data_IF_587975718598
#
_entry.id   IF_587975718598
#
_cell.length_a   1.000
_cell.length_b   1.000
_cell.length_c   1.000
_cell.angle_alpha   90.00
_cell.angle_beta   90.00
_cell.angle_gamma   90.00
#
_symmetry.space_group_name_H-M   'P 1'
#
loop_
_entity.id
_entity.type
_entity.pdbx_description
1 polymer ?
#
# COMPACT_ATOMS: atom_id res chain seq x y z
N UNK A 1 24.14 35.47 -3.19
CA UNK A 1 24.72 34.12 -2.38
C UNK A 1 23.70 33.77 -1.78
N UNK A 2 22.56 32.90 -2.61
CA UNK A 2 21.49 32.45 -2.37
C UNK A 2 21.96 31.45 -0.80
N UNK A 3 21.49 31.01 0.49
CA UNK A 3 21.46 30.67 1.36
C UNK A 3 21.22 29.31 1.03
N UNK A 4 21.99 27.91 1.17
CA UNK A 4 21.71 26.72 0.85
C UNK A 4 20.59 26.47 2.00
N UNK A 5 19.58 25.35 1.07
CA UNK A 5 18.57 24.78 2.06
C UNK A 5 19.70 24.13 3.09
N UNK A 6 19.62 24.37 4.29
CA UNK A 6 19.69 24.12 5.78
C UNK A 6 18.66 22.44 6.18
N UNK A 7 19.21 21.66 6.39
CA UNK A 7 18.70 20.45 7.03
C UNK A 7 17.19 20.60 7.05
N UNK A 8 16.49 20.25 6.69
CA UNK A 8 15.60 20.05 6.76
C UNK A 8 14.80 19.05 7.80
N UNK A 9 14.84 19.76 8.87
CA UNK A 9 14.42 18.13 10.02
C UNK A 9 13.94 17.56 9.50
N UNK A 10 15.06 16.34 9.52
CA UNK A 10 14.51 14.90 9.27
C UNK A 10 13.75 14.22 10.51
N UNK A 11 12.41 14.50 10.17
CA UNK A 11 11.31 14.24 11.00
C UNK A 11 11.68 12.58 11.64
N UNK A 12 11.81 12.15 12.50
CA UNK A 12 11.94 10.42 12.86
C UNK A 12 11.29 9.85 12.95
N UNK A 13 10.32 9.44 11.63
CA UNK A 13 9.37 8.67 11.66
C UNK A 13 9.56 7.19 12.19
N UNK A 14 9.08 6.68 13.37
CA UNK A 14 8.74 5.04 13.55
C UNK A 14 8.23 4.84 12.88
N UNK A 15 9.12 4.03 12.26
CA UNK A 15 8.82 2.93 11.14
C UNK A 15 8.37 1.93 12.07
N UNK A 16 6.69 1.48 12.09
CA UNK A 16 5.93 0.34 12.50
C UNK A 16 6.25 -0.69 12.22
N UNK A 17 6.43 -1.88 12.29
CA UNK A 17 6.80 -3.08 12.01
C UNK A 17 5.91 -3.43 10.53
N UNK A 18 5.09 -3.14 9.88
CA UNK A 18 5.12 -3.06 8.44
C UNK A 18 5.84 -2.88 7.59
N UNK A 19 5.80 -1.40 7.90
CA UNK A 19 7.00 -0.25 7.41
C UNK A 19 8.15 -1.05 6.91
N UNK A 20 8.34 -1.71 8.03
CA UNK A 20 9.78 -2.39 8.68
C UNK A 20 10.13 -3.48 7.62
N UNK A 21 8.92 -4.76 7.91
CA UNK A 21 8.65 -5.83 6.71
C UNK A 21 8.75 -5.35 5.06
N UNK A 22 7.78 -3.96 4.56
CA UNK A 22 8.16 -3.66 3.25
C UNK A 22 9.43 -2.70 3.25
N UNK A 23 10.23 -2.14 3.62
CA UNK A 23 11.59 -1.53 3.27
C UNK A 23 12.31 -3.23 3.31
N UNK A 24 12.63 -3.87 4.37
CA UNK A 24 13.55 -4.71 3.92
C UNK A 24 12.70 -6.04 2.74
N UNK A 25 11.30 -5.92 2.27
CA UNK A 25 11.20 -6.44 1.46
C UNK A 25 12.29 -6.26 -0.08
N UNK A 26 12.26 -4.86 0.05
CA UNK A 26 12.92 -4.48 -1.26
C UNK A 26 11.91 -3.79 -1.95
N UNK A 27 10.50 -3.92 -2.08
CA UNK A 27 9.56 -3.79 -2.90
C UNK A 27 9.11 -1.98 -2.84
N UNK A 28 9.61 -1.06 -1.94
CA UNK A 28 9.93 0.31 -1.96
C UNK A 28 11.27 0.38 -3.43
N UNK A 29 10.95 0.79 -4.29
CA UNK A 29 12.57 0.95 -4.86
C UNK A 29 13.04 2.11 -4.84
N UNK A 30 14.40 2.18 -4.58
CA UNK A 30 15.14 3.31 -4.74
C UNK A 30 16.66 3.03 -4.66
N UNK A 31 17.13 4.07 -5.03
CA UNK A 31 19.09 3.98 -5.18
C UNK A 31 19.51 3.78 -3.78
N UNK A 32 18.70 4.21 -2.54
CA UNK A 32 19.55 3.93 -1.12
C UNK A 32 18.01 3.98 -0.40
N UNK A 33 18.83 3.42 0.70
CA UNK A 33 16.99 3.11 2.07
C UNK A 33 17.20 4.55 2.52
N UNK A 34 17.77 5.86 2.81
CA UNK A 34 17.47 7.04 2.43
C UNK A 34 16.12 7.86 1.81
N UNK A 35 16.53 7.30 0.69
CA UNK A 35 15.29 7.59 -0.48
C UNK A 35 14.41 6.83 -0.72
N UNK A 36 14.59 5.20 0.03
CA UNK A 36 13.32 4.15 0.27
C UNK A 36 12.37 4.97 1.07
N UNK A 37 12.78 5.58 2.38
CA UNK A 37 12.16 6.43 3.26
C UNK A 37 11.73 7.42 3.06
N UNK A 38 12.65 8.46 1.95
CA UNK A 38 11.75 9.61 1.52
C UNK A 38 10.57 9.06 0.95
N UNK A 39 10.65 7.79 -0.42
CA UNK A 39 9.47 7.91 -1.03
C UNK A 39 8.37 7.44 0.27
N UNK A 40 8.83 6.41 0.81
CA UNK A 40 7.55 6.26 1.60
C UNK A 40 7.07 6.88 2.88
N UNK A 41 7.68 7.93 3.33
CA UNK A 41 7.55 9.28 4.13
C UNK A 41 6.57 9.88 3.05
N UNK A 42 6.71 10.53 2.06
CA UNK A 42 6.08 10.99 0.91
C UNK A 42 4.26 10.20 0.25
N UNK A 43 4.55 8.83 0.36
CA UNK A 43 3.62 7.67 -0.13
C UNK A 43 2.51 8.25 1.39
N UNK A 44 3.23 8.28 2.86
CA UNK A 44 2.20 7.81 3.82
C UNK A 44 1.84 9.31 3.98
N UNK A 45 2.16 10.74 3.52
CA UNK A 45 1.83 11.95 3.99
C UNK A 45 0.71 12.01 2.77
N UNK A 46 0.59 11.60 1.45
CA UNK A 46 -0.81 11.34 0.61
C UNK A 46 -1.90 10.32 1.59
N UNK A 47 -1.46 9.63 1.95
CA UNK A 47 -1.79 8.38 2.52
C UNK A 47 -2.89 9.05 3.94
N UNK A 48 -2.41 9.67 4.51
CA UNK A 48 -2.92 10.19 5.85
C UNK A 48 -3.66 11.59 5.48
N UNK A 49 -3.21 12.41 4.16
CA UNK A 49 -4.34 13.56 3.49
C UNK A 49 -5.73 12.46 3.06
N UNK A 50 -5.35 11.92 2.71
CA UNK A 50 -6.79 11.49 1.50
C UNK A 50 -7.19 9.68 2.27
N UNK A 51 -7.34 9.91 3.68
CA UNK A 51 -8.12 9.03 4.41
C UNK A 51 -8.54 7.90 4.00
N UNK A 52 -7.24 6.43 3.71
CA UNK A 52 -8.12 5.16 3.80
C UNK A 52 -8.69 4.45 2.71
N UNK A 53 -8.32 3.81 1.96
CA UNK A 53 -8.54 2.89 1.40
C UNK A 53 -10.54 2.33 1.94
N UNK A 54 -11.17 2.75 2.89
CA UNK A 54 -12.16 2.45 3.24
C UNK A 54 -13.37 2.70 2.45
N UNK A 55 -13.46 3.95 1.74
CA UNK A 55 -14.02 4.27 0.49
C UNK A 55 -14.31 3.45 -0.70
N UNK A 56 -12.79 2.41 -1.01
CA UNK A 56 -13.11 1.57 -1.87
C UNK A 56 -14.09 0.21 -1.76
N UNK A 57 -14.09 0.02 -0.61
CA UNK A 57 -14.85 -1.37 -0.05
C UNK A 57 -13.99 -2.64 -0.41
N UNK A 58 -12.87 -2.90 0.03
CA UNK A 58 -12.26 -3.37 -0.68
C UNK A 58 -12.27 -4.75 -0.14
N UNK A 59 -12.63 -5.89 -0.91
CA UNK A 59 -12.63 -7.46 -0.13
C UNK A 59 -11.41 -8.19 -0.69
N UNK A 60 -11.18 -8.76 0.48
CA UNK A 60 -9.96 -9.67 0.91
C UNK A 60 -9.61 -10.31 -0.91
N UNK A 61 -10.54 -10.88 -1.53
CA UNK A 61 -10.29 -11.44 -2.97
C UNK A 61 -9.72 -10.07 -3.55
N UNK A 62 -10.44 -9.70 -3.69
CA UNK A 62 -9.44 -7.95 -4.30
C UNK A 62 -8.52 -7.39 -3.98
N UNK A 63 -8.04 -7.68 -2.83
CA UNK A 63 -6.64 -7.31 -2.17
C UNK A 63 -5.70 -8.20 -2.67
N UNK A 64 -6.00 -9.40 -2.71
CA UNK A 64 -5.28 -10.60 -3.14
C UNK A 64 -4.99 -10.53 -4.75
N UNK A 65 -6.11 -10.18 -5.24
CA UNK A 65 -5.69 -9.88 -7.05
C UNK A 65 -4.91 -8.45 -7.30
N UNK A 66 -5.00 -7.43 -6.44
CA UNK A 66 -4.72 -6.50 -6.81
C UNK A 66 -2.53 -6.45 -6.03
N UNK A 67 -2.34 -7.59 -4.92
CA UNK A 67 -1.60 -7.89 -5.01
C UNK A 67 -0.69 -9.04 -5.87
N UNK A 68 -1.30 -9.25 -6.80
CA UNK A 68 -0.60 -10.19 -7.69
C UNK A 68 -0.35 -9.59 -8.98
N UNK A 69 -1.17 -8.49 -9.05
CA UNK A 69 -0.44 -7.69 -10.16
C UNK A 69 -0.06 -6.67 -9.64
N UNK A 70 0.94 -6.50 -8.51
CA UNK A 70 1.47 -5.63 -8.06
C UNK A 70 2.95 -6.39 -7.94
N UNK A 71 3.07 -7.95 -7.49
CA UNK A 71 4.06 -8.33 -7.50
C UNK A 71 4.86 -8.92 -9.21
N UNK A 72 3.67 -8.94 -9.98
CA UNK A 72 4.03 -9.20 -12.04
C UNK A 72 4.56 -7.77 -12.20
N UNK A 73 4.54 -6.47 -11.35
CA UNK A 73 4.86 -5.40 -11.75
C UNK A 73 5.99 -5.04 -11.68
N UNK A 74 7.13 -4.40 -12.81
CA UNK A 74 8.04 -3.38 -12.94
C UNK A 74 7.80 -2.39 -12.77
N UNK A 75 7.14 -1.71 -12.68
CA UNK A 75 6.44 0.05 -12.34
C UNK A 75 6.48 0.56 -11.41
N UNK A 76 7.02 1.63 -11.28
CA UNK A 76 6.77 2.77 -9.58
C UNK A 76 5.16 2.07 -9.26
N UNK A 77 5.59 3.09 -7.93
CA UNK A 77 4.12 2.81 -7.17
C UNK A 77 3.40 3.80 -7.85
N UNK A 78 3.98 5.27 -8.69
CA UNK A 78 2.99 6.12 -8.92
C UNK A 78 2.49 5.94 -10.14
N UNK A 79 3.39 5.24 -11.16
CA UNK A 79 3.20 4.80 -12.48
C UNK A 79 2.09 3.87 -12.54
N UNK A 80 2.42 2.61 -11.67
CA UNK A 80 1.06 1.90 -11.57
C UNK A 80 -0.15 2.65 -11.24
N UNK A 81 -0.39 3.43 -10.22
CA UNK A 81 -1.20 3.80 -9.73
C UNK A 81 -2.13 4.20 -11.11
N UNK A 82 -1.81 4.92 -12.06
CA UNK A 82 -2.58 5.34 -13.10
C UNK A 82 -2.99 4.04 -14.21
N UNK A 83 -2.03 3.30 -14.28
CA UNK A 83 -2.24 2.42 -15.46
C UNK A 83 -3.36 1.03 -14.30
N UNK A 84 -3.13 0.61 -13.18
CA UNK A 84 -4.03 -0.23 -11.62
C UNK A 84 -5.41 -0.98 -12.16
N UNK A 85 -5.95 0.49 -12.66
CA UNK A 85 -7.39 0.52 -13.18
C UNK A 85 -7.17 -0.10 -14.28
N UNK A 86 -6.55 0.45 -15.72
CA UNK A 86 -7.06 -0.16 -16.62
C UNK A 86 -6.27 -2.42 -17.05
N UNK A 87 -5.63 -2.08 -16.02
CA UNK A 87 -4.82 -3.89 -16.05
C UNK A 87 -5.76 -4.19 -15.76
N UNK A 88 -6.46 -4.02 -14.71
CA UNK A 88 -7.68 -5.00 -13.79
C UNK A 88 -9.27 -4.86 -14.63
N UNK A 89 -9.36 -4.01 -15.67
CA UNK A 89 -10.10 -4.16 -16.92
C UNK A 89 -9.62 -4.90 -17.59
N UNK A 90 -8.50 -5.02 -18.28
CA UNK A 90 -7.99 -5.78 -19.10
C UNK A 90 -7.64 -7.48 -19.10
N UNK A 91 -7.76 -8.03 -17.64
CA UNK A 91 -7.90 -9.05 -16.75
C UNK A 91 -9.27 -9.59 -17.33
N UNK A 92 -10.27 -8.40 -17.09
CA UNK A 92 -11.95 -8.94 -17.20
C UNK A 92 -12.16 -9.21 -18.34
N UNK A 93 -11.53 -8.91 -19.61
CA UNK A 93 -11.86 -8.85 -21.11
C UNK A 93 -12.16 -10.64 -21.51
N UNK A 94 -11.53 -11.47 -20.66
CA UNK A 94 -11.91 -13.20 -21.56
C UNK A 94 -12.79 -13.29 -20.49
N UNK A 95 -12.54 -12.78 -18.95
CA UNK A 95 -13.70 -13.73 -18.13
C UNK A 95 -14.20 -12.15 -17.36
N UNK A 96 -15.21 -11.91 -16.80
CA UNK A 96 -15.80 -10.65 -16.09
C UNK A 96 -15.26 -11.17 -14.45
N UNK A 97 -14.72 -11.91 -14.13
CA UNK A 97 -14.51 -12.55 -13.07
C UNK A 97 -13.40 -13.36 -13.51
N UNK A 98 -12.28 -12.86 -12.16
CA UNK A 98 -11.50 -13.37 -12.20
C UNK A 98 -11.37 -14.21 -10.28
N UNK A 99 -10.74 -15.32 -9.92
CA UNK A 99 -10.94 -15.76 -8.58
C UNK A 99 -11.74 -15.29 -7.98
N UNK A 100 -13.30 -14.85 -8.31
CA UNK A 100 -14.34 -14.27 -7.45
C UNK A 100 -14.20 -13.08 -7.05
N UNK A 101 -13.55 -12.12 -8.02
CA UNK A 101 -13.77 -11.03 -8.20
C UNK A 101 -13.79 -10.10 -9.60
N UNK A 102 -15.39 -9.61 -9.57
CA UNK A 102 -16.03 -8.38 -10.62
C UNK A 102 -14.68 -7.34 -10.74
N UNK A 103 -13.76 -7.94 -11.98
CA UNK A 103 -13.12 -6.76 -12.56
C UNK A 103 -13.36 -5.76 -12.68
N UNK A 104 -14.51 -5.97 -13.48
CA UNK A 104 -15.29 -4.65 -14.47
C UNK A 104 -15.31 -3.80 -12.90
N UNK A 105 -16.53 -4.38 -12.32
CA UNK A 105 -16.76 -3.21 -11.34
C UNK A 105 -15.47 -2.76 -10.37
N UNK A 106 -14.69 -3.67 -9.77
CA UNK A 106 -13.07 -2.93 -9.57
C UNK A 106 -12.54 -2.11 -10.04
N UNK A 107 -12.70 -2.39 -11.77
CA UNK A 107 -11.84 -1.66 -12.66
C UNK A 107 -12.42 -0.37 -12.60
N UNK A 108 -13.78 -0.47 -13.02
CA UNK A 108 -14.52 1.39 -12.32
C UNK A 108 -14.19 1.61 -11.63
N UNK A 109 -14.77 1.47 -9.53
CA UNK A 109 -14.09 1.52 -8.89
C UNK A 109 -12.97 2.62 -8.76
N UNK A 110 -11.74 2.00 -9.12
CA UNK A 110 -10.45 2.45 -9.15
C UNK A 110 -10.30 3.47 -10.24
N UNK A 111 -10.89 3.30 -11.75
CA UNK A 111 -10.44 4.32 -12.18
C UNK A 111 -11.59 5.94 -11.70
N UNK A 112 -12.74 5.77 -10.79
CA UNK A 112 -13.05 6.98 -9.99
C UNK A 112 -12.78 7.36 -8.80
N UNK A 113 -11.86 6.52 -8.45
CA UNK A 113 -10.81 6.44 -7.40
C UNK A 113 -9.47 8.19 -7.66
N UNK A 114 -9.52 8.79 -6.40
CA UNK A 114 -8.41 9.41 -6.51
C UNK A 114 -7.29 9.00 -6.69
N UNK A 115 -6.66 9.54 -7.11
CA UNK A 115 -5.05 9.18 -7.26
C UNK A 115 -3.99 8.95 -6.03
N UNK A 116 -4.36 9.48 -5.04
CA UNK A 116 -4.11 8.36 -3.88
C UNK A 116 -4.53 7.60 -3.46
N UNK A 117 -5.59 7.39 -3.64
CA UNK A 117 -6.92 6.38 -3.13
C UNK A 117 -6.08 4.82 -3.61
N UNK A 118 -5.88 5.15 -5.00
CA UNK A 118 -5.04 4.39 -5.75
C UNK A 118 -3.59 3.77 -5.23
N UNK A 119 -2.40 5.05 -4.89
CA UNK A 119 -1.39 4.60 -4.07
C UNK A 119 -1.97 4.15 -3.18
N UNK A 120 -2.76 4.74 -2.01
CA UNK A 120 -2.82 3.34 -0.99
C UNK A 120 -3.50 2.18 -1.30
N UNK A 121 -4.28 1.84 -2.29
CA UNK A 121 -4.62 0.27 -2.58
C UNK A 121 -2.84 -0.39 -2.70
N UNK A 122 -1.75 0.56 -3.16
CA UNK A 122 -0.70 -0.34 -4.17
C UNK A 122 0.12 -0.81 -2.88
N UNK A 123 0.13 0.08 -1.80
CA UNK A 123 0.95 0.50 -0.66
C UNK A 123 0.49 -0.58 0.16
N UNK A 124 -0.91 -0.89 0.73
CA UNK A 124 -1.25 -1.66 1.40
C UNK A 124 -1.51 -3.07 0.20
N UNK A 125 -1.12 -3.51 -0.85
CA UNK A 125 -0.78 -4.77 -1.14
C UNK A 125 0.82 -5.30 -1.14
N UNK A 126 0.98 -4.03 -1.32
CA UNK A 126 3.49 -4.41 -1.02
C UNK A 126 3.33 -4.35 0.47
N UNK A 127 2.44 -4.35 1.34
CA UNK A 127 2.52 -4.57 2.87
C UNK A 127 1.91 -5.83 2.79
N UNK A 128 0.85 -6.24 2.28
CA UNK A 128 0.39 -7.77 2.64
C UNK A 128 1.13 -8.44 1.87
N UNK A 129 1.62 -8.43 0.99
CA UNK A 129 2.97 -9.24 0.39
C UNK A 129 4.30 -9.14 0.33
N UNK A 130 4.59 -8.74 1.63
CA UNK A 130 5.88 -8.37 2.46
C UNK A 130 5.77 -9.51 4.03
N UNK A 131 4.37 -9.54 3.91
CA UNK A 131 4.54 -10.47 5.41
C UNK A 131 3.90 -11.69 4.68
N UNK A 132 3.45 -12.09 3.51
CA UNK A 132 2.55 -12.51 2.99
C UNK A 132 3.41 -12.93 1.18
N UNK A 133 4.24 -13.75 0.91
CA UNK A 133 4.69 -13.34 0.08
C UNK A 133 3.88 -14.08 -1.45
N UNK A 134 3.14 -14.96 -1.03
CA UNK A 134 1.82 -15.57 -1.96
C UNK A 134 0.65 -15.95 -1.04
N UNK A 135 0.13 -14.51 -0.95
CA UNK A 135 -1.32 -14.75 -0.26
C UNK A 135 -2.47 -15.28 -0.71
N UNK A 136 -3.01 -15.70 0.31
CA UNK A 136 -4.34 -16.41 0.31
C UNK A 136 -5.64 -15.45 0.66
N UNK A 137 -6.84 -15.45 0.71
CA UNK A 137 -7.61 -14.80 0.83
C UNK A 137 -7.98 -14.94 2.52
N UNK A 138 -7.76 -15.94 3.05
CA UNK A 138 -7.84 -16.03 4.40
C UNK A 138 -6.82 -15.05 5.38
N UNK A 139 -5.19 -14.91 5.03
CA UNK A 139 -4.76 -14.34 5.27
C UNK A 139 -4.67 -12.71 5.02
N UNK A 140 -5.38 -12.21 3.08
CA UNK A 140 -5.46 -11.17 3.24
C UNK A 140 -6.88 -10.16 4.06
N UNK A 141 -7.69 -11.05 4.74
CA UNK A 141 -8.72 -10.96 5.09
C UNK A 141 -8.34 -10.73 6.82
N UNK A 142 -7.31 -11.81 7.29
CA UNK A 142 -6.79 -11.14 8.81
C UNK A 142 -5.78 -10.22 8.75
N UNK A 143 -5.27 -9.94 8.21
CA UNK A 143 -4.80 -8.74 7.43
C UNK A 143 -5.53 -7.73 7.66
N UNK A 144 -6.89 -6.95 6.77
CA UNK A 144 -7.53 -6.30 6.71
C UNK A 144 -8.43 -5.70 8.14
N UNK A 145 -8.57 -7.37 8.45
CA UNK A 145 -9.49 -7.21 9.85
C UNK A 145 -8.56 -6.39 11.25
N UNK A 146 -6.90 -6.73 10.83
CA UNK A 146 -5.55 -6.38 11.82
C UNK A 146 -5.21 -4.83 11.85
N UNK A 147 -5.95 -4.29 10.66
CA UNK A 147 -5.81 -2.71 10.08
C UNK A 147 -7.15 -1.94 10.44
N UNK A 148 -8.30 -3.01 10.49
CA UNK A 148 -9.18 -2.54 11.67
C UNK A 148 -9.64 -2.38 12.88
N UNK A 149 -8.44 -3.08 13.43
CA UNK A 149 -8.32 -3.16 15.05
C UNK A 149 -8.24 -1.55 15.66
N UNK A 150 -9.05 -1.23 16.62
CA UNK A 150 -7.86 0.18 17.41
C UNK A 150 -6.32 -0.25 17.63
N UNK A 151 -5.42 0.47 16.77
CA UNK A 151 -4.05 0.75 18.24
C UNK A 151 -4.52 0.84 19.79
N UNK A 152 -4.52 -0.83 19.94
CA UNK A 152 -4.88 -0.37 21.60
C UNK A 152 -2.93 -0.32 21.88
N UNK A 153 -2.54 1.19 21.96
CA UNK A 153 -1.47 1.59 22.50
C UNK A 153 -0.96 0.63 23.77
N UNK A 154 0.48 -0.57 23.34
CA UNK A 154 0.81 -0.72 24.12
C UNK A 154 1.99 0.00 24.70
N UNK A 155 1.03 1.20 25.25
CA UNK A 155 2.12 1.72 26.42
C UNK A 155 2.38 0.43 27.84
N UNK A 156 2.84 -0.23 27.78
CA UNK A 156 3.58 -1.24 28.81
C UNK A 156 5.05 -0.53 29.18
N UNK A 157 4.95 0.20 29.97
CA UNK A 157 5.92 0.59 31.45
C UNK A 157 7.39 0.22 31.30
N UNK A 158 8.00 1.16 30.45
CA UNK A 158 9.76 1.17 31.14
C UNK A 158 9.36 1.98 32.41
N UNK A 159 9.09 0.54 33.89
CA UNK A 159 8.77 1.38 34.92
C UNK A 159 10.01 1.05 35.28
N UNK A 160 10.98 2.06 35.77
CA UNK A 160 12.05 2.20 36.00
C UNK A 160 11.62 1.51 37.93
N UNK A 161 13.12 0.66 38.51
CA UNK A 161 12.91 0.91 39.37
C UNK A 161 14.86 -0.02 39.77
#
# INVERSE_FOLDING_TARGET
MDPRPTDAKRRSFYIGEHLARLLASGRVRARSESARLDDLAARYDILIRELSPRRLELTPAELVLVANIVREETLTGPDLALLLPAKIQLLGTDSPTIAGVDTSALGYRLRTAKHGEVLALIDLAERLLAEHPDPTREEAAAFLDALRAPVMHRSQSAGHS
#
